data_IF_787453260489
#
_entry.id   IF_787453260489
#
_cell.length_a   1.000
_cell.length_b   1.000
_cell.length_c   1.000
_cell.angle_alpha   90.00
_cell.angle_beta   90.00
_cell.angle_gamma   90.00
#
_symmetry.space_group_name_H-M   'P 1'
#
loop_
_entity.id
_entity.type
_entity.pdbx_description
1 polymer ?
#
# COMPACT_ATOMS: atom_id res chain seq x y z
N UNK A 1 -13.66 23.00 0.57
CA UNK A 1 -12.19 22.91 0.61
C UNK A 1 -11.68 22.48 -0.58
N UNK A 2 -10.36 22.80 -0.74
CA UNK A 2 -9.82 22.09 -2.12
C UNK A 2 -9.21 20.33 -1.22
N UNK A 3 -9.52 19.00 -2.27
CA UNK A 3 -8.79 18.06 -1.80
C UNK A 3 -7.55 17.63 -3.00
N UNK A 4 -6.77 16.84 -2.61
CA UNK A 4 -5.22 16.50 -2.85
C UNK A 4 -4.72 15.18 -2.33
N UNK A 5 -3.42 14.85 -3.06
CA UNK A 5 -2.58 13.66 -3.14
C UNK A 5 -1.26 14.26 -2.32
N UNK A 6 -0.45 14.04 -0.93
CA UNK A 6 0.37 14.00 -0.63
C UNK A 6 1.66 13.83 -1.62
N UNK A 7 2.08 14.27 -2.69
CA UNK A 7 3.17 13.73 -3.49
C UNK A 7 4.64 13.46 -2.83
N UNK A 8 4.86 14.04 -1.73
CA UNK A 8 5.80 14.02 -0.70
C UNK A 8 5.86 14.79 0.54
N UNK A 9 6.43 14.38 1.62
CA UNK A 9 6.70 15.21 2.69
C UNK A 9 7.83 15.04 3.35
N UNK A 10 8.51 15.79 4.20
CA UNK A 10 9.89 15.30 4.91
C UNK A 10 9.47 16.38 6.45
N UNK A 11 9.47 14.48 6.92
CA UNK A 11 8.91 15.58 8.38
C UNK A 11 10.14 16.12 9.23
N UNK A 12 11.52 15.71 8.35
CA UNK A 12 12.91 16.59 9.21
C UNK A 12 13.04 17.88 8.46
N UNK A 13 12.50 18.14 7.49
CA UNK A 13 12.89 19.57 6.70
C UNK A 13 11.52 20.45 7.22
N UNK A 14 10.38 19.69 7.70
CA UNK A 14 8.96 20.48 8.36
C UNK A 14 8.33 20.75 6.96
N UNK A 15 8.17 20.26 5.97
CA UNK A 15 7.72 20.57 4.68
C UNK A 15 7.46 19.74 3.89
N UNK A 16 6.61 19.87 2.73
CA UNK A 16 5.79 18.75 1.26
C UNK A 16 5.53 19.45 0.46
N UNK A 17 4.70 18.55 -0.62
CA UNK A 17 3.71 18.91 -1.62
C UNK A 17 2.81 17.99 -1.51
N UNK A 18 1.76 18.64 -1.97
CA UNK A 18 0.50 17.92 -2.14
C UNK A 18 -0.50 18.40 -3.67
N UNK A 19 -0.38 17.22 -4.59
CA UNK A 19 -0.82 17.13 -5.68
C UNK A 19 -2.60 17.63 -5.71
N UNK A 20 -3.02 18.72 -6.40
CA UNK A 20 -4.14 18.83 -6.71
C UNK A 20 -4.86 17.81 -7.61
N UNK A 21 -6.29 17.09 -7.72
CA UNK A 21 -6.81 16.64 -8.43
C UNK A 21 -7.20 17.19 -9.58
N UNK A 22 -7.65 18.90 -9.60
CA UNK A 22 -6.79 19.82 -10.96
C UNK A 22 -6.46 21.13 -10.20
N UNK A 23 -4.96 21.36 -10.80
CA UNK A 23 -4.47 22.35 -10.22
C UNK A 23 -2.88 22.43 -9.98
N UNK A 24 -2.17 23.38 -9.82
CA UNK A 24 -1.28 23.43 -9.06
C UNK A 24 -0.64 22.36 -8.05
N UNK A 25 0.84 22.08 -7.55
CA UNK A 25 1.21 21.37 -6.37
C UNK A 25 1.10 22.31 -5.37
N UNK A 26 0.81 22.14 -4.49
CA UNK A 26 0.40 23.22 -3.14
C UNK A 26 1.63 22.64 -2.23
N UNK A 27 1.86 23.95 -1.91
CA UNK A 27 3.05 23.62 -0.85
C UNK A 27 2.51 23.59 0.95
N UNK A 28 2.72 22.61 1.49
CA UNK A 28 2.61 22.29 2.88
C UNK A 28 3.81 22.40 3.87
N UNK A 29 3.55 23.31 4.55
CA UNK A 29 4.12 23.92 6.06
C UNK A 29 3.64 22.86 6.80
N UNK A 30 4.67 22.32 7.75
CA UNK A 30 4.23 21.75 9.37
C UNK A 30 3.56 22.55 10.16
N UNK A 31 3.52 23.49 10.27
CA UNK A 31 2.50 24.46 10.62
C UNK A 31 0.72 24.12 10.08
N UNK A 32 0.73 23.84 9.04
CA UNK A 32 -0.42 23.64 8.59
C UNK A 32 -0.98 22.48 9.02
N UNK A 33 -0.19 21.43 9.42
CA UNK A 33 -0.46 20.11 9.79
C UNK A 33 -1.00 19.93 11.55
N UNK A 34 -2.20 19.17 11.45
CA UNK A 34 -2.89 18.93 12.74
C UNK A 34 -2.09 18.74 13.83
N UNK A 35 -2.53 18.89 14.69
CA UNK A 35 -2.09 18.75 16.30
C UNK A 35 -1.61 17.15 16.46
N UNK A 36 -0.47 16.83 16.92
CA UNK A 36 0.03 15.16 16.59
C UNK A 36 0.55 14.70 15.40
N UNK A 37 -0.02 15.81 14.11
CA UNK A 37 0.70 14.96 13.29
C UNK A 37 2.05 15.41 12.83
N UNK A 38 2.92 14.48 12.54
CA UNK A 38 4.48 15.27 12.51
C UNK A 38 5.27 14.91 10.65
N UNK A 39 4.76 14.06 10.31
CA UNK A 39 4.56 13.29 8.89
C UNK A 39 3.42 13.09 8.01
N UNK A 40 3.71 13.25 6.90
CA UNK A 40 2.25 12.88 5.70
C UNK A 40 2.83 11.90 4.86
N UNK A 41 1.97 10.55 4.83
CA UNK A 41 2.84 9.93 3.73
C UNK A 41 2.48 10.15 2.21
N UNK A 42 3.33 9.71 1.69
CA UNK A 42 3.41 9.75 -0.09
C UNK A 42 1.89 8.77 -0.32
N UNK A 43 1.14 9.72 -1.46
CA UNK A 43 -0.75 8.96 -2.02
C UNK A 43 -1.18 9.53 -0.54
N UNK A 44 -0.95 9.71 0.27
CA UNK A 44 -2.10 10.28 1.49
C UNK A 44 -3.20 11.16 0.75
N UNK A 45 -4.75 10.94 0.92
CA UNK A 45 -5.27 11.90 0.62
C UNK A 45 -6.41 12.94 1.49
N UNK A 46 -5.48 14.22 1.46
CA UNK A 46 -5.73 15.44 2.39
C UNK A 46 -6.79 16.44 1.56
N UNK A 47 -7.40 17.01 2.42
CA UNK A 47 -7.85 17.96 2.12
C UNK A 47 -6.96 19.08 3.32
N UNK A 48 -7.35 20.47 2.32
CA UNK A 48 -6.86 21.72 2.83
C UNK A 48 -7.38 22.90 2.37
N UNK A 49 -7.15 24.14 3.14
CA UNK A 49 -7.68 25.02 3.08
C UNK A 49 -6.15 25.86 1.67
N UNK A 50 -6.69 26.43 0.52
CA UNK A 50 -5.03 26.92 -0.13
C UNK A 50 -5.59 28.45 -0.09
N UNK A 51 -4.29 29.10 -0.11
CA UNK A 51 -3.73 30.49 0.44
C UNK A 51 -2.88 31.17 -1.27
N UNK A 52 -2.97 31.87 -1.33
CA UNK A 52 -2.10 32.58 -1.85
C UNK A 52 -0.58 33.30 -1.37
N UNK A 53 0.32 32.55 -1.30
CA UNK A 53 1.41 32.69 -0.81
C UNK A 53 2.83 33.28 -1.87
N UNK A 54 3.79 33.76 -0.81
CA UNK A 54 4.84 34.78 -1.72
C UNK A 54 5.87 33.65 -2.55
N UNK A 55 4.94 32.46 -2.38
CA UNK A 55 5.98 31.21 -3.26
C UNK A 55 4.93 30.10 -4.15
N UNK A 56 3.74 31.40 -4.40
CA UNK A 56 2.51 30.43 -5.04
C UNK A 56 1.42 29.67 -4.00
N UNK A 57 0.86 28.70 -4.37
CA UNK A 57 0.05 28.25 -4.00
C UNK A 57 -0.05 27.70 -2.05
N UNK A 58 -0.29 28.09 -1.30
CA UNK A 58 -0.21 27.45 0.39
C UNK A 58 -1.24 26.99 1.08
N UNK A 59 -1.13 25.60 1.54
CA UNK A 59 -2.25 24.77 2.28
C UNK A 59 -2.09 26.29 3.77
N UNK A 60 -2.75 26.25 4.01
CA UNK A 60 -3.15 26.70 5.55
C UNK A 60 -3.40 26.03 6.51
N UNK A 61 -4.75 25.07 6.27
CA UNK A 61 -5.03 23.81 7.56
C UNK A 61 -5.32 22.70 6.66
N UNK A 62 -4.46 21.55 7.09
CA UNK A 62 -4.04 20.36 5.99
C UNK A 62 -5.54 19.30 7.00
N UNK A 63 -6.63 18.85 6.74
CA UNK A 63 -6.99 17.75 7.35
C UNK A 63 -6.78 16.18 6.70
N UNK A 64 -6.48 15.54 7.34
CA UNK A 64 -6.52 14.09 6.83
C UNK A 64 -7.48 13.49 6.59
N UNK A 65 -7.64 13.49 5.07
CA UNK A 65 -9.06 12.80 4.58
C UNK A 65 -8.31 11.88 4.77
N UNK A 66 -8.90 10.35 5.75
CA UNK A 66 -8.62 9.13 5.84
C UNK A 66 -7.71 8.45 4.77
N UNK A 67 -7.41 7.36 4.91
CA UNK A 67 -6.70 6.63 3.75
C UNK A 67 -7.10 6.38 2.61
N UNK A 68 -6.71 6.19 1.12
CA UNK A 68 -7.81 6.15 0.36
C UNK A 68 -8.09 4.33 1.20
N UNK A 69 -9.18 4.21 0.81
CA UNK A 69 -9.95 2.66 1.07
C UNK A 69 -8.36 1.90 1.34
N UNK A 70 -8.11 1.35 1.90
CA UNK A 70 -7.41 0.18 2.13
C UNK A 70 -8.29 -0.82 2.21
N UNK A 71 -7.68 -1.70 1.35
CA UNK A 71 -9.16 -2.63 1.31
C UNK A 71 -9.96 -3.31 2.47
N UNK A 72 -9.18 -2.40 3.68
CA UNK A 72 -9.48 -3.05 5.27
C UNK A 72 -10.62 -1.95 5.66
N UNK A 73 -11.00 -0.97 4.82
CA UNK A 73 -12.36 -0.61 5.45
C UNK A 73 -13.14 -0.17 4.76
N UNK A 74 -13.30 -1.07 3.70
CA UNK A 74 -14.81 -1.06 3.27
C UNK A 74 -15.78 -2.23 3.76
N UNK A 75 -15.39 -2.96 5.01
CA UNK A 75 -15.71 -3.83 5.88
C UNK A 75 -16.79 -3.47 7.05
N UNK A 76 -16.94 -1.83 6.99
CA UNK A 76 -18.02 -1.89 8.27
C UNK A 76 -19.36 -1.35 8.07
N UNK A 77 -19.52 -1.31 6.68
CA UNK A 77 -21.40 -0.81 6.96
C UNK A 77 -22.38 -1.95 6.03
N UNK A 78 -21.64 -3.27 6.12
CA UNK A 78 -22.96 -4.72 5.70
C UNK A 78 -23.72 -5.31 6.63
N UNK A 79 -24.51 -5.62 6.71
CA UNK A 79 -25.13 -5.77 7.92
C UNK A 79 -25.14 -7.02 8.48
N UNK A 80 -24.70 -7.63 9.65
CA UNK A 80 -24.58 -8.61 10.31
C UNK A 80 -24.95 -9.94 10.08
N UNK A 81 -23.72 -10.66 9.37
CA UNK A 81 -23.98 -11.63 9.06
C UNK A 81 -23.14 -12.54 9.58
N UNK A 82 -22.89 -13.06 10.78
CA UNK A 82 -21.83 -13.89 11.91
C UNK A 82 -20.80 -14.41 11.37
N UNK A 83 -19.75 -14.22 11.33
CA UNK A 83 -18.37 -14.07 10.85
C UNK A 83 -17.64 -12.64 10.91
N UNK A 84 -17.10 -12.77 11.08
CA UNK A 84 -15.94 -11.23 11.39
C UNK A 84 -15.03 -11.08 10.22
N UNK A 85 -14.49 -10.19 10.08
CA UNK A 85 -13.11 -9.63 8.83
C UNK A 85 -12.47 -10.63 9.07
N UNK A 86 -12.15 -11.33 7.77
CA UNK A 86 -10.97 -11.63 7.36
C UNK A 86 -9.38 -11.52 8.30
N UNK A 87 -9.28 -11.38 9.13
CA UNK A 87 -7.79 -11.69 9.45
C UNK A 87 -7.18 -12.43 8.83
N UNK A 88 -5.96 -11.51 8.39
CA UNK A 88 -4.82 -12.08 7.14
C UNK A 88 -4.46 -13.20 8.26
N UNK A 89 -4.24 -14.84 7.94
CA UNK A 89 -4.23 -15.84 8.69
C UNK A 89 -2.65 -15.82 9.23
N UNK A 90 -2.04 -14.70 8.72
CA UNK A 90 -0.71 -14.89 8.81
C UNK A 90 0.13 -13.35 8.84
N UNK A 91 1.05 -13.23 9.37
CA UNK A 91 1.51 -11.95 9.66
C UNK A 91 2.36 -11.69 8.23
N UNK A 92 2.97 -10.49 7.98
CA UNK A 92 3.87 -9.78 6.68
C UNK A 92 5.06 -10.88 7.02
N UNK A 93 5.84 -11.00 7.79
CA UNK A 93 7.07 -11.87 8.01
C UNK A 93 6.62 -13.39 7.87
N UNK A 94 5.78 -13.56 8.15
CA UNK A 94 5.48 -15.27 7.52
C UNK A 94 5.27 -15.06 6.45
N UNK A 95 4.38 -14.32 5.71
CA UNK A 95 4.49 -14.72 4.46
C UNK A 95 5.09 -14.22 3.19
N UNK A 96 6.21 -13.14 3.95
CA UNK A 96 7.41 -13.43 3.31
C UNK A 96 8.17 -14.72 3.08
N UNK A 97 7.96 -14.85 4.26
CA UNK A 97 9.24 -16.46 4.76
C UNK A 97 8.79 -17.49 3.56
N UNK A 98 7.30 -17.18 3.80
CA UNK A 98 6.47 -18.26 2.37
C UNK A 98 6.61 -18.15 1.55
N UNK A 99 6.82 -17.08 0.79
CA UNK A 99 7.74 -16.51 -0.23
C UNK A 99 8.78 -16.63 -0.89
N UNK A 100 9.35 -16.90 0.36
CA UNK A 100 11.19 -17.24 -0.16
C UNK A 100 11.35 -18.49 -0.54
N UNK A 101 10.55 -19.31 0.79
CA UNK A 101 10.69 -20.64 0.53
C UNK A 101 10.41 -21.52 -1.07
N UNK A 102 9.19 -20.51 -1.32
CA UNK A 102 8.42 -20.69 -2.76
C UNK A 102 9.62 -20.24 -3.77
N UNK A 103 10.04 -19.09 -3.68
CA UNK A 103 11.41 -19.09 -4.85
C UNK A 103 12.35 -19.94 -4.60
N UNK A 104 12.70 -20.18 -3.46
CA UNK A 104 13.88 -21.63 -3.67
C UNK A 104 13.59 -22.70 -3.76
N UNK A 105 12.24 -23.00 -3.85
CA UNK A 105 11.85 -24.40 -4.41
C UNK A 105 11.79 -24.38 -6.00
N UNK A 106 11.26 -23.49 -6.38
CA UNK A 106 11.13 -23.01 -7.62
C UNK A 106 12.47 -22.97 -8.53
N UNK A 107 13.37 -22.27 -7.81
CA UNK A 107 15.21 -22.25 -8.08
C UNK A 107 15.95 -23.85 -7.85
N UNK A 108 15.50 -24.62 -6.77
CA UNK A 108 15.85 -25.46 -6.74
C UNK A 108 15.51 -26.99 -7.97
N UNK A 109 13.90 -26.38 -8.01
CA UNK A 109 13.51 -28.32 -8.76
C UNK A 109 12.71 -27.68 -10.16
N UNK A 110 12.26 -26.44 -10.40
CA UNK A 110 11.99 -26.05 -11.24
C UNK A 110 12.51 -25.22 -13.22
N UNK A 111 13.09 -24.39 -12.29
CA UNK A 111 14.30 -23.65 -12.88
C UNK A 111 15.55 -24.24 -13.90
N UNK A 112 16.01 -25.73 -13.14
CA UNK A 112 17.09 -26.30 -13.78
C UNK A 112 16.53 -27.48 -14.85
N UNK A 113 15.59 -27.73 -14.83
CA UNK A 113 14.94 -28.30 -16.13
C UNK A 113 14.35 -27.52 -16.94
N UNK A 114 13.83 -26.33 -16.90
CA UNK A 114 13.55 -25.68 -18.17
C UNK A 114 14.43 -24.64 -18.31
N UNK A 115 15.95 -24.23 -17.93
CA UNK A 115 16.89 -23.88 -18.12
C UNK A 115 17.86 -24.93 -19.49
N UNK A 116 16.81 -26.41 -19.10
CA UNK A 116 17.58 -27.72 -20.23
C UNK A 116 16.80 -27.55 -21.25
N UNK A 117 15.85 -26.77 -20.74
CA UNK A 117 14.81 -27.29 -22.52
C UNK A 117 13.61 -27.85 -22.04
N UNK A 118 13.12 -28.66 -20.73
CA UNK A 118 12.70 -29.33 -20.59
C UNK A 118 11.73 -29.29 -19.24
N UNK A 119 10.47 -29.40 -19.39
CA UNK A 119 9.26 -29.29 -18.40
C UNK A 119 9.91 -30.27 -16.86
N UNK A 120 9.69 -29.98 -16.14
CA UNK A 120 9.79 -31.16 -14.66
C UNK A 120 8.50 -32.28 -15.16
N UNK A 121 8.48 -33.13 -14.45
CA UNK A 121 8.00 -34.56 -14.40
C UNK A 121 6.53 -34.15 -14.10
N UNK A 122 5.68 -34.77 -14.17
CA UNK A 122 3.95 -33.77 -13.84
C UNK A 122 3.91 -34.69 -12.16
N UNK A 123 4.54 -35.40 -12.12
CA UNK A 123 4.00 -35.58 -10.32
C UNK A 123 5.07 -34.21 -9.55
N UNK A 124 5.69 -33.75 -9.95
CA UNK A 124 6.70 -32.43 -9.32
C UNK A 124 5.92 -31.60 -9.97
N UNK A 125 6.09 -31.01 -10.87
CA UNK A 125 5.00 -30.03 -11.16
C UNK A 125 3.86 -29.40 -10.86
N UNK A 126 3.12 -30.91 -10.48
CA UNK A 126 1.86 -30.51 -9.66
C UNK A 126 1.85 -29.98 -8.58
N UNK A 127 2.93 -30.98 -7.40
CA UNK A 127 3.89 -30.44 -6.27
C UNK A 127 3.90 -28.55 -5.67
N UNK A 128 4.72 -28.64 -6.83
CA UNK A 128 5.19 -26.95 -7.30
C UNK A 128 3.70 -26.47 -7.21
N UNK A 129 2.95 -26.58 -8.13
CA UNK A 129 1.71 -25.78 -8.45
C UNK A 129 0.82 -25.86 -7.22
N UNK A 130 0.67 -26.76 -6.60
CA UNK A 130 0.17 -26.58 -5.33
C UNK A 130 0.80 -25.33 -3.95
N UNK A 131 1.57 -26.02 -3.86
CA UNK A 131 3.01 -24.38 -3.19
C UNK A 131 2.44 -23.53 -3.30
N UNK A 132 2.58 -23.01 -4.70
CA UNK A 132 2.65 -21.86 -5.96
C UNK A 132 0.31 -21.13 -5.31
N UNK A 133 -0.22 -22.18 -5.49
CA UNK A 133 -1.66 -22.06 -5.25
C UNK A 133 -2.01 -21.46 -3.56
N UNK A 134 -1.30 -22.19 -3.20
CA UNK A 134 -1.33 -22.13 -1.34
C UNK A 134 -0.84 -20.97 -1.46
N UNK A 135 0.04 -20.55 -1.36
CA UNK A 135 1.03 -19.10 -1.29
C UNK A 135 0.13 -18.01 -2.02
N UNK A 136 -0.82 -18.20 -3.04
CA UNK A 136 -1.14 -17.35 -4.16
C UNK A 136 -2.94 -16.84 -3.36
N UNK A 137 -3.45 -17.89 -3.09
CA UNK A 137 -4.49 -17.59 -1.48
C UNK A 137 -4.16 -17.07 -0.73
N UNK A 138 -2.79 -17.34 0.53
CA UNK A 138 -2.40 -16.23 1.31
C UNK A 138 -2.16 -14.86 0.85
N UNK A 139 -1.80 -14.66 -0.02
CA UNK A 139 -1.69 -13.41 -0.79
C UNK A 139 -2.89 -12.27 -1.16
N UNK A 140 -4.14 -13.43 -1.59
CA UNK A 140 -5.06 -12.72 -1.87
C UNK A 140 -5.99 -12.77 -0.76
N UNK A 141 -6.06 -12.89 0.79
CA UNK A 141 -6.64 -13.21 1.39
C UNK A 141 -6.86 -11.37 2.47
#
# INVERSE_FOLDING_TARGET
MPTGKVKWYSAEKGFGFVAQEEGEDVYVPSSALPAGVTDLKAGQRVEFGIASGRRGPQALQVTLLGDPPSLAKTRREAPRREGGPAEHKHTPDELHGMVEDMITLLEGTVQPELRKGRYPDRKIARRVSEVVKAVARELDA
#
